data_IF_292669429093
#
_entry.id   IF_292669429093
#
_cell.length_a   1.000
_cell.length_b   1.000
_cell.length_c   1.000
_cell.angle_alpha   90.00
_cell.angle_beta   90.00
_cell.angle_gamma   90.00
#
_symmetry.space_group_name_H-M   'P 1'
#
loop_
_entity.id
_entity.type
_entity.pdbx_description
1 polymer ?
#
# COMPACT_ATOMS: atom_id res chain seq x y z
N UNK A 1 -12.62 -49.56 42.78
CA UNK A 1 -13.29 -50.89 41.83
C UNK A 1 -14.24 -50.11 40.77
N UNK A 2 -13.65 -50.47 39.41
CA UNK A 2 -14.19 -50.31 38.11
C UNK A 2 -13.54 -48.82 37.34
N UNK A 3 -12.81 -49.05 36.30
CA UNK A 3 -12.57 -49.33 35.29
C UNK A 3 -13.89 -49.19 33.74
N UNK A 4 -13.57 -47.99 33.42
CA UNK A 4 -13.26 -48.91 31.67
C UNK A 4 -13.29 -47.62 31.29
N UNK A 5 -11.96 -48.03 29.99
CA UNK A 5 -11.49 -47.00 28.52
C UNK A 5 -12.57 -46.87 27.59
N UNK A 6 -12.86 -45.97 27.38
CA UNK A 6 -12.88 -46.17 25.61
C UNK A 6 -12.37 -44.86 25.03
N UNK A 7 -11.47 -45.25 24.23
CA UNK A 7 -10.38 -44.43 23.48
C UNK A 7 -11.24 -45.04 21.79
N UNK A 8 -11.71 -43.57 20.67
CA UNK A 8 -12.18 -43.61 20.15
C UNK A 8 -11.66 -42.84 18.89
N UNK A 9 -10.34 -43.23 18.76
CA UNK A 9 -9.77 -42.48 16.97
C UNK A 9 -11.12 -43.17 15.88
N UNK A 10 -11.08 -42.40 15.23
CA UNK A 10 -11.77 -42.20 13.39
C UNK A 10 -10.79 -41.66 12.67
N UNK A 11 -9.96 -41.95 11.63
CA UNK A 11 -9.20 -41.48 10.66
C UNK A 11 -9.95 -40.41 9.36
N UNK A 12 -9.04 -39.34 9.32
CA UNK A 12 -9.15 -38.99 8.05
C UNK A 12 -10.64 -39.49 6.68
N UNK A 13 -11.18 -38.71 6.59
CA UNK A 13 -11.45 -37.96 5.15
C UNK A 13 -11.42 -36.48 4.64
N UNK A 14 -10.29 -36.26 4.02
CA UNK A 14 -10.34 -34.72 3.29
C UNK A 14 -11.02 -34.73 2.16
N UNK A 15 -11.61 -34.15 1.66
CA UNK A 15 -11.80 -33.84 -0.11
C UNK A 15 -10.82 -32.47 0.50
N UNK A 16 -10.21 -33.01 -0.93
CA UNK A 16 -9.28 -31.64 -2.09
C UNK A 16 -10.24 -31.33 -3.04
N UNK A 17 -10.90 -30.13 -2.91
CA UNK A 17 -11.00 -29.35 -4.30
C UNK A 17 -10.45 -28.27 -4.58
N UNK A 18 -9.08 -28.05 -4.98
CA UNK A 18 -8.85 -26.97 -6.20
C UNK A 18 -9.31 -27.12 -7.27
N UNK A 19 -9.83 -26.74 -7.93
CA UNK A 19 -9.93 -26.37 -9.57
C UNK A 19 -10.88 -24.73 -9.66
N UNK A 20 -9.67 -24.07 -10.28
CA UNK A 20 -10.14 -22.96 -11.25
C UNK A 20 -11.55 -22.15 -11.42
N UNK A 21 -11.26 -21.21 -11.37
CA UNK A 21 -11.51 -19.77 -11.17
C UNK A 21 -11.07 -20.07 -12.74
N UNK A 22 -12.42 -19.50 -13.57
CA UNK A 22 -11.94 -19.33 -15.20
C UNK A 22 -12.67 -17.99 -15.86
N UNK A 23 -11.89 -17.03 -16.02
CA UNK A 23 -12.28 -15.23 -16.43
C UNK A 23 -12.40 -15.26 -17.85
N UNK A 24 -13.67 -15.83 -18.20
CA UNK A 24 -13.64 -15.33 -19.70
C UNK A 24 -14.38 -13.88 -20.10
N UNK A 25 -13.54 -13.05 -20.41
CA UNK A 25 -14.06 -11.27 -20.34
C UNK A 25 -13.83 -11.29 -22.17
N UNK A 26 -14.30 -11.64 -22.92
CA UNK A 26 -14.28 -11.62 -24.40
C UNK A 26 -14.64 -10.34 -24.71
N UNK A 27 -13.85 -8.98 -25.21
CA UNK A 27 -14.38 -7.76 -25.60
C UNK A 27 -13.40 -7.57 -27.29
N UNK A 28 -13.87 -7.30 -28.49
CA UNK A 28 -13.13 -7.11 -29.58
C UNK A 28 -12.62 -5.56 -29.68
N UNK A 29 -11.75 -5.64 -29.55
CA UNK A 29 -10.64 -4.46 -29.65
C UNK A 29 -10.97 -4.04 -31.24
N UNK A 30 -11.31 -3.23 -31.81
CA UNK A 30 -11.30 -2.68 -33.14
C UNK A 30 -10.00 -2.18 -33.28
N UNK A 31 -9.00 -2.26 -34.39
CA UNK A 31 -7.90 -1.81 -35.26
C UNK A 31 -8.43 -0.58 -35.37
N UNK A 32 -7.59 0.56 -34.83
CA UNK A 32 -7.65 2.02 -35.25
C UNK A 32 -5.93 2.46 -34.93
N UNK A 33 -5.54 1.90 -36.44
CA UNK A 33 -4.05 2.52 -36.89
C UNK A 33 -4.18 4.08 -36.64
N UNK A 34 -3.33 4.49 -35.88
CA UNK A 34 -2.88 6.21 -35.60
C UNK A 34 -1.35 5.77 -35.50
N UNK A 35 -0.82 5.80 -36.69
CA UNK A 35 0.56 6.32 -37.00
C UNK A 35 0.64 7.57 -36.76
N UNK A 36 1.73 7.98 -35.90
CA UNK A 36 2.27 9.66 -35.20
C UNK A 36 3.37 9.47 -34.66
N UNK A 37 4.57 9.44 -35.46
CA UNK A 37 5.71 10.02 -35.38
C UNK A 37 6.27 9.87 -33.66
N UNK A 38 7.33 9.44 -33.25
CA UNK A 38 8.96 9.62 -33.60
C UNK A 38 9.43 9.59 -32.47
N UNK A 39 10.56 9.22 -31.79
CA UNK A 39 11.42 9.23 -30.71
C UNK A 39 10.91 8.86 -29.55
N UNK A 40 10.86 7.40 -28.95
CA UNK A 40 10.82 7.14 -27.51
C UNK A 40 10.80 6.25 -27.30
N UNK A 41 12.34 5.68 -28.08
CA UNK A 41 12.71 4.23 -27.82
C UNK A 41 14.73 4.36 -27.91
N UNK A 42 15.24 5.53 -27.40
CA UNK A 42 16.41 4.99 -26.73
C UNK A 42 17.05 6.19 -25.74
N UNK A 43 16.38 5.99 -24.55
CA UNK A 43 17.05 6.64 -23.20
C UNK A 43 17.01 5.75 -22.52
N UNK A 44 16.91 4.05 -22.42
CA UNK A 44 17.34 3.22 -21.44
C UNK A 44 18.77 2.89 -21.41
N UNK A 45 19.49 3.82 -20.98
CA UNK A 45 21.31 4.05 -20.69
C UNK A 45 21.53 4.76 -19.56
N UNK A 46 21.46 3.22 -18.44
CA UNK A 46 21.97 3.77 -17.08
C UNK A 46 21.23 4.71 -15.98
N UNK A 47 20.11 4.30 -15.80
CA UNK A 47 19.84 4.75 -14.55
C UNK A 47 21.18 4.26 -13.55
N UNK A 48 22.41 4.58 -13.54
CA UNK A 48 23.30 4.47 -12.47
C UNK A 48 22.30 5.55 -11.25
N UNK A 49 21.86 5.04 -10.61
CA UNK A 49 21.02 6.16 -9.44
C UNK A 49 22.33 5.95 -7.75
N UNK A 50 22.61 7.28 -8.35
CA UNK A 50 23.47 7.82 -7.49
C UNK A 50 23.57 6.74 -6.13
N UNK A 51 24.54 6.51 -5.42
CA UNK A 51 24.13 5.83 -3.93
C UNK A 51 24.19 7.22 -2.88
N UNK A 52 24.62 8.28 -3.29
CA UNK A 52 24.47 9.47 -2.62
C UNK A 52 24.79 10.53 -2.90
N UNK A 53 24.13 11.69 -2.45
CA UNK A 53 24.11 13.21 -3.10
C UNK A 53 25.49 13.79 -3.08
N UNK A 54 26.93 12.95 -2.34
CA UNK A 54 28.30 13.66 -2.61
C UNK A 54 28.67 12.78 -3.57
N UNK A 55 28.20 11.70 -4.21
CA UNK A 55 28.23 11.14 -5.52
C UNK A 55 27.81 11.78 -6.71
N UNK A 56 26.15 12.24 -7.02
CA UNK A 56 25.50 12.82 -7.39
C UNK A 56 26.48 14.50 -7.58
N UNK A 57 26.95 15.14 -6.38
CA UNK A 57 27.41 16.40 -7.00
C UNK A 57 28.25 16.41 -7.25
N UNK A 58 29.52 15.44 -7.38
CA UNK A 58 31.24 14.88 -8.11
C UNK A 58 30.55 15.23 -9.40
N UNK A 59 29.82 14.51 -10.20
CA UNK A 59 29.16 14.07 -11.20
C UNK A 59 28.47 15.17 -11.78
N UNK A 60 28.30 16.02 -11.07
CA UNK A 60 27.39 17.23 -11.76
C UNK A 60 28.26 18.39 -12.00
N UNK A 61 29.57 18.61 -11.00
CA UNK A 61 30.79 19.17 -11.11
C UNK A 61 31.50 18.94 -12.16
N UNK A 62 31.37 17.49 -12.21
CA UNK A 62 32.19 16.80 -13.79
C UNK A 62 31.52 17.54 -15.12
N UNK A 63 30.38 16.97 -14.94
CA UNK A 63 29.55 17.68 -16.12
C UNK A 63 29.48 19.33 -16.58
N UNK A 64 29.23 19.78 -15.45
CA UNK A 64 29.40 21.00 -15.82
C UNK A 64 30.90 21.75 -16.50
N UNK A 65 31.53 20.93 -15.88
CA UNK A 65 33.04 21.83 -16.27
C UNK A 65 33.15 20.94 -17.61
N UNK A 66 32.48 19.84 -18.05
CA UNK A 66 32.61 19.53 -19.49
C UNK A 66 31.95 19.49 -20.39
N UNK A 67 30.68 20.65 -20.16
CA UNK A 67 29.82 20.71 -20.82
C UNK A 67 29.32 22.47 -21.13
N UNK A 68 29.61 23.20 -20.12
CA UNK A 68 29.88 24.73 -19.51
C UNK A 68 29.10 24.43 -18.47
N UNK A 69 28.65 25.43 -17.64
CA UNK A 69 27.80 26.05 -16.48
C UNK A 69 26.29 26.35 -16.79
N UNK A 70 26.63 26.89 -18.00
CA UNK A 70 24.71 27.29 -18.68
C UNK A 70 24.53 26.29 -19.53
N UNK A 71 25.31 25.11 -20.11
CA UNK A 71 24.28 23.73 -20.24
C UNK A 71 23.05 23.17 -19.65
N UNK A 72 22.11 22.59 -20.22
CA UNK A 72 20.91 21.90 -20.13
C UNK A 72 21.32 20.68 -19.13
N UNK A 73 22.57 20.21 -19.38
CA UNK A 73 22.91 18.55 -19.00
C UNK A 73 23.67 19.38 -17.48
N UNK A 74 24.18 20.67 -17.67
CA UNK A 74 24.75 20.33 -16.25
C UNK A 74 23.48 21.19 -15.76
N UNK A 75 22.67 21.25 -15.79
CA UNK A 75 21.17 22.08 -14.91
C UNK A 75 20.96 20.81 -14.30
N UNK A 76 20.24 19.80 -15.16
CA UNK A 76 19.83 18.67 -15.09
C UNK A 76 20.64 17.95 -14.14
N UNK A 77 21.58 17.83 -14.18
CA UNK A 77 22.95 17.10 -13.28
C UNK A 77 22.52 17.87 -11.75
N UNK A 78 22.22 19.22 -11.69
CA UNK A 78 22.23 19.83 -10.14
C UNK A 78 20.83 19.77 -9.72
N UNK A 79 19.49 19.47 -10.33
CA UNK A 79 18.30 19.06 -9.80
C UNK A 79 18.41 17.73 -9.58
N UNK A 80 19.28 16.93 -9.81
CA UNK A 80 19.36 15.31 -9.25
C UNK A 80 20.10 15.19 -7.80
N UNK A 81 21.26 16.55 -7.80
CA UNK A 81 21.46 16.89 -6.50
C UNK A 81 20.57 17.20 -5.76
N UNK A 82 19.76 17.97 -6.01
CA UNK A 82 18.67 18.67 -5.47
C UNK A 82 17.70 17.51 -4.88
N UNK A 83 16.74 16.65 -5.97
CA UNK A 83 16.16 15.70 -5.46
C UNK A 83 16.84 14.75 -4.56
N UNK A 84 17.93 14.48 -4.78
CA UNK A 84 18.61 13.63 -3.67
C UNK A 84 18.98 14.15 -2.11
N UNK A 85 19.38 15.66 -2.07
CA UNK A 85 19.52 16.26 -0.54
C UNK A 85 18.01 15.76 -0.08
N UNK A 86 17.07 16.28 -0.82
CA UNK A 86 15.45 16.37 -0.37
C UNK A 86 14.92 15.02 0.04
N UNK A 87 15.42 13.97 -0.09
CA UNK A 87 15.19 12.48 -0.13
C UNK A 87 15.91 12.91 1.26
N UNK A 88 17.15 12.65 1.16
CA UNK A 88 18.03 12.49 2.43
C UNK A 88 17.60 13.22 3.58
N UNK A 89 17.37 14.74 3.64
CA UNK A 89 16.53 15.11 4.96
C UNK A 89 15.46 14.83 4.77
N UNK A 90 14.56 14.36 4.06
CA UNK A 90 13.18 13.38 4.43
C UNK A 90 13.60 12.51 5.74
N UNK A 91 14.61 11.77 5.11
CA UNK A 91 14.48 10.46 5.74
C UNK A 91 15.33 10.96 6.87
N UNK A 92 16.27 11.88 7.18
CA UNK A 92 17.11 12.42 8.61
C UNK A 92 15.69 13.43 9.38
N UNK A 93 14.98 13.51 8.76
CA UNK A 93 13.53 14.29 9.74
C UNK A 93 12.55 13.16 9.70
N UNK A 94 12.91 11.98 9.42
CA UNK A 94 12.62 10.31 9.93
C UNK A 94 13.90 9.84 10.85
N UNK A 95 14.26 10.48 11.85
CA UNK A 95 15.44 10.12 12.55
C UNK A 95 14.80 8.99 13.79
N UNK A 96 15.57 7.58 13.33
CA UNK A 96 15.49 6.93 14.47
C UNK A 96 16.25 7.62 15.77
N UNK A 97 15.91 8.29 16.53
CA UNK A 97 15.85 8.40 17.73
C UNK A 97 16.42 6.77 18.96
N UNK A 98 17.05 6.95 19.82
CA UNK A 98 17.09 6.13 20.74
C UNK A 98 16.52 5.54 21.37
N UNK A 99 15.79 4.28 21.23
CA UNK A 99 15.14 3.28 21.58
C UNK A 99 14.18 3.64 22.96
N UNK A 100 13.81 4.77 23.25
CA UNK A 100 12.81 5.25 23.85
C UNK A 100 11.34 4.65 22.87
N UNK A 101 10.42 4.09 23.92
CA UNK A 101 9.59 3.48 23.25
C UNK A 101 8.14 4.41 22.82
N UNK A 102 8.63 4.86 21.53
CA UNK A 102 8.25 6.05 20.75
C UNK A 102 6.75 5.47 20.58
N UNK A 103 5.54 5.42 20.88
CA UNK A 103 4.13 4.83 20.41
C UNK A 103 3.96 5.59 18.94
N UNK A 104 4.73 6.89 19.02
CA UNK A 104 4.00 8.22 17.95
C UNK A 104 3.48 7.72 16.62
N UNK A 105 4.78 7.35 16.22
CA UNK A 105 4.60 6.28 14.96
C UNK A 105 3.76 5.23 14.92
N UNK A 106 3.15 4.42 15.62
CA UNK A 106 2.06 3.68 15.72
C UNK A 106 0.72 4.25 15.93
N UNK A 107 0.78 5.23 16.73
CA UNK A 107 -0.41 5.70 16.98
C UNK A 107 -1.27 6.44 15.62
N UNK A 108 0.15 6.73 15.19
CA UNK A 108 -0.40 7.45 13.45
C UNK A 108 -0.68 6.60 12.40
N UNK A 109 0.17 5.37 12.70
CA UNK A 109 -0.19 4.09 11.43
C UNK A 109 -1.39 3.69 11.96
N UNK A 110 -1.95 3.36 13.33
CA UNK A 110 -3.03 2.92 13.66
C UNK A 110 -4.28 3.96 13.67
N UNK A 111 -4.20 5.43 13.59
CA UNK A 111 -5.38 6.51 12.98
C UNK A 111 -5.51 5.99 11.75
N UNK A 112 -4.55 5.74 10.30
CA UNK A 112 -4.37 5.96 8.99
C UNK A 112 -4.98 4.54 8.72
N UNK A 113 -4.78 3.20 9.45
CA UNK A 113 -5.65 2.10 9.04
C UNK A 113 -7.01 2.26 9.71
N UNK A 114 -7.07 2.78 10.75
CA UNK A 114 -8.84 2.97 11.27
C UNK A 114 -9.66 3.92 10.21
N UNK A 115 -8.92 4.76 9.63
CA UNK A 115 -9.84 5.45 8.17
C UNK A 115 -10.38 5.05 7.28
N UNK A 116 -9.09 3.80 7.23
CA UNK A 116 -9.21 2.97 5.86
C UNK A 116 -10.34 1.67 6.59
N UNK A 117 -10.14 1.53 7.34
CA UNK A 117 -11.35 0.22 7.83
C UNK A 117 -12.86 0.66 7.44
N UNK A 118 -12.74 2.01 8.55
CA UNK A 118 -14.28 2.84 8.24
C UNK A 118 -14.68 3.29 6.85
N UNK A 119 -13.65 3.67 6.18
CA UNK A 119 -14.03 3.78 4.71
C UNK A 119 -15.02 2.20 4.03
N UNK A 120 -14.25 0.88 4.75
CA UNK A 120 -14.92 -0.36 3.75
C UNK A 120 -16.14 -0.43 4.97
N UNK A 121 -15.67 -0.09 5.98
CA UNK A 121 -17.25 -0.39 7.23
C UNK A 121 -18.41 0.45 6.57
N UNK A 122 -17.76 1.76 5.60
CA UNK A 122 -19.24 2.30 5.01
C UNK A 122 -19.86 1.81 3.94
N UNK A 123 -18.62 1.38 3.03
CA UNK A 123 -19.15 0.40 1.65
C UNK A 123 -19.55 -0.86 2.13
N UNK A 124 -19.20 -1.63 2.94
CA UNK A 124 -19.81 -2.82 3.43
C UNK A 124 -21.19 -2.42 4.07
N UNK A 125 -21.65 -1.10 4.21
CA UNK A 125 -22.76 -0.92 5.51
C UNK A 125 -23.81 -0.67 3.99
N UNK A 126 -23.31 0.07 3.58
CA UNK A 126 -24.31 0.25 1.87
C UNK A 126 -24.54 -0.74 0.99
N UNK A 127 -23.53 -1.79 1.28
CA UNK A 127 -24.02 -3.13 0.14
C UNK A 127 -24.48 -4.12 0.72
N UNK A 128 -24.58 -4.02 2.05
CA UNK A 128 -25.39 -5.09 2.61
C UNK A 128 -26.71 -4.54 2.60
N UNK A 129 -27.31 -2.84 3.00
CA UNK A 129 -28.54 -2.57 3.15
C UNK A 129 -28.88 -2.11 1.71
N UNK A 130 -28.28 -2.09 0.68
CA UNK A 130 -28.54 -3.02 -1.05
C UNK A 130 -29.42 -4.16 -0.86
N UNK A 131 -28.35 -5.02 -0.28
CA UNK A 131 -28.73 -6.46 -0.55
C UNK A 131 -30.03 -7.47 0.27
N UNK A 132 -30.12 -6.25 1.54
CA UNK A 132 -31.42 -6.63 2.88
C UNK A 132 -32.53 -6.00 1.85
N UNK A 133 -32.58 -4.75 1.17
CA UNK A 133 -33.39 -4.53 0.65
C UNK A 133 -33.84 -5.01 -0.61
N UNK A 134 -33.22 -6.23 -1.08
CA UNK A 134 -33.55 -6.92 -2.22
C UNK A 134 -33.91 -8.30 -1.24
N UNK A 135 -33.94 -8.43 -0.39
CA UNK A 135 -34.44 -9.50 0.07
C UNK A 135 -33.35 -10.46 0.40
N UNK A 136 -31.93 -10.38 0.22
CA UNK A 136 -31.16 -11.27 1.22
C UNK A 136 -31.60 -11.70 2.24
N UNK A 137 -30.78 -12.89 2.98
CA UNK A 137 -31.43 -13.36 4.35
C UNK A 137 -30.35 -12.46 5.76
N UNK A 138 -31.03 -13.03 6.20
CA UNK A 138 -30.74 -12.28 7.80
C UNK A 138 -29.07 -12.03 8.68
N UNK A 139 -28.55 -12.81 7.47
CA UNK A 139 -27.04 -13.04 7.70
C UNK A 139 -26.24 -11.64 7.03
N UNK A 140 -27.64 -11.39 5.86
CA UNK A 140 -26.83 -9.87 5.51
C UNK A 140 -27.32 -8.55 6.36
N UNK A 141 -28.37 -8.81 6.63
CA UNK A 141 -28.81 -7.38 7.93
C UNK A 141 -27.64 -7.71 9.21
N UNK A 142 -27.65 -8.50 9.49
CA UNK A 142 -26.06 -8.93 10.23
C UNK A 142 -24.83 -8.27 10.25
N UNK A 143 -24.57 -8.13 9.02
CA UNK A 143 -23.58 -7.61 8.64
C UNK A 143 -23.69 -5.65 8.64
N UNK A 144 -24.48 -5.16 8.49
CA UNK A 144 -24.89 -3.94 8.49
C UNK A 144 -25.07 -3.45 10.35
N UNK A 145 -25.42 -4.33 11.41
CA UNK A 145 -25.07 -4.28 12.49
C UNK A 145 -23.20 -3.89 13.02
N UNK A 146 -22.92 -5.13 12.18
CA UNK A 146 -21.37 -5.59 12.31
C UNK A 146 -20.31 -4.36 11.98
N UNK A 147 -20.84 -4.07 11.24
CA UNK A 147 -20.31 -2.67 10.39
C UNK A 147 -20.17 -1.74 11.21
N UNK A 148 -21.42 -1.01 12.00
CA UNK A 148 -21.60 -0.01 12.55
C UNK A 148 -20.83 -0.56 14.10
N UNK A 149 -21.18 -1.33 14.33
CA UNK A 149 -19.96 -1.91 15.81
C UNK A 149 -18.62 -1.48 15.56
N UNK A 150 -18.12 -2.35 14.77
CA UNK A 150 -16.40 -2.14 14.13
C UNK A 150 -16.24 -0.65 14.61
N UNK A 151 -16.78 0.05 13.37
CA UNK A 151 -16.98 1.73 13.40
C UNK A 151 -16.42 2.33 14.58
N UNK A 152 -17.51 2.11 15.69
CA UNK A 152 -18.04 2.02 17.23
C UNK A 152 -16.14 1.90 17.94
N UNK A 153 -15.97 0.93 17.73
CA UNK A 153 -14.64 0.19 18.46
C UNK A 153 -13.49 0.68 17.74
N UNK A 154 -13.16 0.90 16.28
CA UNK A 154 -12.11 1.82 15.81
C UNK A 154 -12.34 3.32 17.01
N UNK A 155 -13.29 4.14 16.67
CA UNK A 155 -13.50 5.42 17.75
C UNK A 155 -12.59 5.43 18.98
N UNK A 156 -13.57 4.47 19.90
CA UNK A 156 -12.78 3.46 21.31
C UNK A 156 -11.95 4.04 21.16
N UNK A 157 -10.83 2.94 20.54
CA UNK A 157 -9.59 2.87 20.20
C UNK A 157 -8.55 4.00 20.16
N UNK A 158 -8.97 4.82 19.06
CA UNK A 158 -8.47 5.72 18.82
C UNK A 158 -8.68 7.06 20.15
N UNK A 159 -9.81 6.78 20.91
CA UNK A 159 -9.71 7.95 21.82
C UNK A 159 -8.79 7.28 22.94
N UNK A 160 -8.77 6.18 23.34
CA UNK A 160 -8.06 5.74 24.51
C UNK A 160 -6.37 5.60 23.96
N UNK A 161 -5.92 5.87 22.64
CA UNK A 161 -4.93 6.62 21.85
C UNK A 161 -4.77 7.83 22.21
N UNK A 162 -4.95 8.57 22.31
CA UNK A 162 -5.07 9.87 22.84
C UNK A 162 -4.12 10.31 23.63
N UNK A 163 -4.18 9.28 24.51
CA UNK A 163 -3.00 10.29 25.86
C UNK A 163 -1.51 9.56 25.76
N UNK A 164 -1.46 8.98 24.05
CA UNK A 164 -0.20 8.74 23.63
C UNK A 164 0.30 9.11 22.26
N UNK A 165 -0.52 10.42 21.94
CA UNK A 165 0.00 11.51 21.19
C UNK A 165 0.38 12.11 21.43
#
# INVERSE_FOLDING_TARGET
MKSTSLVVSLAALIPATTLAFMHNNDSPQRKCNVARESKEQSRNSNLNLFRSSQEATAEAEQICYEEGPDSERCKVAWDIVEELKAADSHDRNQAPGPSELSYSPLVQGLDILSTKIERKMDELRNLSTQLAEYGAGPEVERLIYASDEMKLILEEARTAMTQYR
#
